data_IF_448802736939
#
_entry.id   IF_448802736939
#
_cell.length_a   1.000
_cell.length_b   1.000
_cell.length_c   1.000
_cell.angle_alpha   90.00
_cell.angle_beta   90.00
_cell.angle_gamma   90.00
#
_symmetry.space_group_name_H-M   'P 1'
#
loop_
_entity.id
_entity.type
_entity.pdbx_description
1 polymer ?
#
# COMPACT_ATOMS: atom_id res chain seq x y z
N UNK A 1 -11.92 -0.38 9.47
CA UNK A 1 -11.61 -1.32 9.97
C UNK A 1 -11.87 -1.93 11.35
N UNK A 2 -11.85 -1.08 12.34
CA UNK A 2 -12.29 -1.56 13.46
C UNK A 2 -13.60 -1.61 13.64
N UNK A 3 -14.63 -0.94 12.97
CA UNK A 3 -16.13 -1.25 12.69
C UNK A 3 -16.57 -2.48 12.56
N UNK A 4 -15.89 -2.47 11.25
CA UNK A 4 -15.92 -3.89 10.17
C UNK A 4 -15.43 -5.32 10.94
N UNK A 5 -14.28 -5.27 12.10
CA UNK A 5 -14.02 -5.72 12.42
C UNK A 5 -14.86 -6.50 14.29
N UNK A 6 -15.57 -4.94 14.78
CA UNK A 6 -16.84 -5.46 15.34
C UNK A 6 -18.05 -5.91 15.06
N UNK A 7 -18.62 -5.03 13.96
CA UNK A 7 -19.69 -6.24 13.44
C UNK A 7 -19.19 -7.55 12.68
N UNK A 8 -18.30 -7.57 11.89
CA UNK A 8 -18.33 -8.96 11.13
C UNK A 8 -16.88 -10.20 11.28
N UNK A 9 -16.40 -9.52 12.32
CA UNK A 9 -14.83 -10.21 12.91
C UNK A 9 -13.88 -10.04 12.17
N UNK A 10 -12.77 -10.86 12.16
CA UNK A 10 -11.44 -11.03 11.10
C UNK A 10 -11.54 -11.47 9.83
N UNK A 11 -13.01 -12.17 10.04
CA UNK A 11 -13.20 -12.77 8.55
C UNK A 11 -13.80 -11.45 7.60
N UNK A 12 -14.12 -10.55 7.91
CA UNK A 12 -15.08 -9.50 7.39
C UNK A 12 -13.82 -8.70 6.99
N UNK A 13 -12.94 -8.59 8.60
CA UNK A 13 -11.65 -7.22 7.84
C UNK A 13 -10.90 -7.74 7.01
N UNK A 14 -10.35 -9.38 6.40
CA UNK A 14 -9.95 -9.90 5.75
C UNK A 14 -10.67 -9.50 4.33
N UNK A 15 -11.76 -9.74 3.82
CA UNK A 15 -12.35 -9.49 2.77
C UNK A 15 -12.68 -7.98 2.57
N UNK A 16 -12.40 -7.17 3.33
CA UNK A 16 -12.24 -6.12 2.89
C UNK A 16 -10.75 -5.54 2.49
N UNK A 17 -9.93 -5.97 3.45
CA UNK A 17 -8.66 -6.04 2.38
C UNK A 17 -8.35 -6.57 1.56
N UNK A 18 -8.98 -7.82 1.02
CA UNK A 18 -8.82 -8.61 -0.54
C UNK A 18 -9.78 -7.63 -1.52
N UNK A 19 -10.92 -6.68 -0.97
CA UNK A 19 -11.96 -5.67 -1.90
C UNK A 19 -11.05 -4.62 -2.07
N UNK A 20 -9.98 -4.11 -0.76
CA UNK A 20 -9.05 -2.70 -1.48
C UNK A 20 -8.15 -3.10 -2.35
N UNK A 21 -7.36 -4.44 -1.42
CA UNK A 21 -6.50 -4.81 -3.26
C UNK A 21 -6.84 -4.84 -4.26
N UNK A 22 -8.41 -5.94 -4.84
CA UNK A 22 -9.08 -6.00 -5.99
C UNK A 22 -9.09 -4.38 -6.83
N UNK A 23 -9.73 -3.35 -5.95
CA UNK A 23 -10.01 -1.65 -6.40
C UNK A 23 -9.11 -1.00 -6.30
N UNK A 24 -7.71 -1.46 -5.87
CA UNK A 24 -6.50 -0.68 -6.30
C UNK A 24 -5.48 -1.40 -7.81
N UNK A 25 -6.31 -3.04 -7.83
CA UNK A 25 -5.42 -3.32 -9.27
C UNK A 25 -6.05 -2.98 -10.15
N UNK A 26 -7.43 -2.63 -10.14
CA UNK A 26 -8.98 -2.19 -11.31
C UNK A 26 -8.55 -1.09 -12.04
N UNK A 27 -8.09 -0.26 -11.65
CA UNK A 27 -8.17 1.16 -12.55
C UNK A 27 -6.85 0.80 -13.35
N UNK A 28 -5.76 0.34 -12.60
CA UNK A 28 -3.97 -0.09 -13.48
C UNK A 28 -4.30 -0.65 -14.23
N UNK A 29 -5.21 -1.78 -14.50
CA UNK A 29 -5.37 -2.83 -15.48
C UNK A 29 -6.41 -2.40 -16.35
N UNK A 30 -7.54 -1.80 -15.80
CA UNK A 30 -8.23 -0.66 -16.79
C UNK A 30 -7.53 -0.09 -17.70
N UNK A 31 -6.62 0.94 -17.15
CA UNK A 31 -5.58 2.23 -17.81
C UNK A 31 -4.91 1.13 -18.58
N UNK A 32 -3.94 0.08 -18.46
CA UNK A 32 -3.28 -0.60 -19.12
C UNK A 32 -3.93 -0.63 -20.09
N UNK A 33 -5.12 -1.76 -19.98
CA UNK A 33 -5.96 -2.07 -21.36
C UNK A 33 -6.30 -1.41 -22.07
N UNK A 34 -6.87 -0.19 -21.68
CA UNK A 34 -7.15 1.21 -22.72
C UNK A 34 -5.72 1.81 -23.59
N UNK A 35 -4.19 2.09 -23.00
CA UNK A 35 -3.59 2.06 -23.50
C UNK A 35 -2.96 1.85 -24.24
N UNK A 36 -3.16 -0.04 -24.16
CA UNK A 36 -2.88 -0.58 -25.34
C UNK A 36 -3.67 -1.14 -26.56
N UNK A 37 -4.98 -0.91 -25.84
CA UNK A 37 -6.73 -1.53 -26.60
C UNK A 37 -6.14 -3.04 -26.54
N UNK A 38 -5.53 -3.57 -25.31
CA UNK A 38 -5.56 -5.26 -25.74
C UNK A 38 -6.21 -5.39 -23.62
N UNK A 39 -7.09 -6.39 -23.83
CA UNK A 39 -7.28 -6.78 -22.40
C UNK A 39 -6.02 -7.69 -21.93
N UNK A 40 -4.84 -8.13 -22.87
CA UNK A 40 -4.05 -8.89 -22.44
C UNK A 40 -2.68 -7.66 -21.60
N UNK A 41 -2.82 -6.86 -22.21
CA UNK A 41 -2.20 -5.32 -20.94
C UNK A 41 -2.87 -5.02 -19.93
N UNK A 42 -4.19 -5.52 -20.07
CA UNK A 42 -4.97 -4.88 -18.43
C UNK A 42 -4.19 -6.39 -17.35
N UNK A 43 -4.41 -7.50 -17.76
CA UNK A 43 -4.04 -9.23 -16.72
C UNK A 43 -2.79 -8.70 -16.79
N UNK A 44 -1.33 -8.31 -17.63
CA UNK A 44 -0.06 -8.35 -17.40
C UNK A 44 0.18 -7.06 -16.65
N UNK A 45 -0.39 -5.96 -16.45
CA UNK A 45 -0.80 -5.10 -15.43
C UNK A 45 -0.96 -5.37 -13.91
N UNK A 46 -1.82 -5.92 -14.34
CA UNK A 46 -2.85 -6.57 -12.98
C UNK A 46 -1.52 -8.09 -11.94
N UNK A 47 -1.14 -8.95 -12.78
CA UNK A 47 -0.40 -9.96 -12.53
C UNK A 47 1.31 -9.10 -12.30
N UNK A 48 1.67 -8.05 -12.56
CA UNK A 48 2.75 -7.19 -12.72
C UNK A 48 2.38 -6.70 -10.96
N UNK A 49 1.42 -5.80 -10.88
CA UNK A 49 0.81 -5.27 -9.48
C UNK A 49 1.26 -6.16 -8.56
N UNK A 50 0.33 -7.49 -8.71
CA UNK A 50 0.06 -8.40 -7.56
C UNK A 50 1.51 -8.82 -7.41
N UNK A 51 2.56 -9.36 -8.48
CA UNK A 51 3.81 -9.81 -8.05
C UNK A 51 4.64 -9.04 -7.39
N UNK A 52 4.75 -7.84 -7.45
CA UNK A 52 5.98 -7.18 -6.85
C UNK A 52 5.14 -6.43 -5.72
N UNK A 53 3.46 -6.39 -5.39
CA UNK A 53 3.04 -6.08 -4.34
C UNK A 53 2.47 -7.20 -3.15
N UNK A 54 3.11 -8.39 -3.39
CA UNK A 54 2.34 -9.81 -3.19
C UNK A 54 2.38 -9.42 -1.45
N UNK A 55 3.37 -9.37 -0.85
CA UNK A 55 3.52 -8.80 0.77
C UNK A 55 2.50 -8.16 1.12
N UNK A 56 2.54 -6.84 0.59
CA UNK A 56 2.30 -5.58 0.90
C UNK A 56 0.64 -5.94 0.97
N UNK A 57 -0.30 -6.62 0.10
CA UNK A 57 -1.67 -7.16 -0.40
C UNK A 57 -2.19 -7.83 0.43
N UNK A 58 -0.87 -8.86 1.38
CA UNK A 58 -1.95 -10.04 2.28
C UNK A 58 -1.93 -9.38 3.63
N UNK A 59 -1.46 -8.37 4.08
CA UNK A 59 -1.13 -7.56 4.77
C UNK A 59 -2.17 -6.90 5.26
N UNK A 60 -2.70 -6.80 6.14
CA UNK A 60 -4.02 -6.03 6.41
C UNK A 60 -3.63 -4.91 6.76
N UNK A 61 -4.10 -3.64 6.86
CA UNK A 61 -3.14 -2.21 6.88
C UNK A 61 -4.12 -1.20 6.43
N UNK A 62 -4.51 -0.15 6.67
CA UNK A 62 -5.26 0.79 6.64
C UNK A 62 -4.62 1.37 5.23
N UNK A 63 -3.39 1.23 5.40
CA UNK A 63 -2.41 2.11 3.88
C UNK A 63 -3.10 1.30 2.75
N UNK A 64 -3.54 0.16 2.72
CA UNK A 64 -4.63 -0.28 1.41
C UNK A 64 -5.61 0.45 0.95
N UNK A 65 -6.08 1.25 1.61
CA UNK A 65 -7.27 2.27 1.43
C UNK A 65 -6.38 3.80 0.21
N UNK A 66 -5.48 3.89 0.79
CA UNK A 66 -4.73 4.86 0.56
C UNK A 66 -4.07 4.75 -0.45
N UNK A 67 -3.68 2.75 -0.80
CA UNK A 67 -3.12 2.10 -1.95
C UNK A 67 -4.45 2.53 -3.66
N UNK A 68 -5.29 2.30 -2.88
CA UNK A 68 -6.74 2.60 -4.02
C UNK A 68 -6.67 3.90 -4.45
N UNK A 69 -7.04 5.11 -3.57
CA UNK A 69 -6.35 5.83 -3.96
C UNK A 69 -5.90 6.68 -4.51
N UNK A 70 -4.64 6.36 -4.27
CA UNK A 70 -3.21 6.46 -5.43
C UNK A 70 -3.64 5.88 -6.52
N UNK A 71 -3.68 4.99 -6.78
CA UNK A 71 -3.78 4.19 -8.23
C UNK A 71 -5.09 4.63 -9.00
N UNK A 72 -5.95 5.44 -8.28
CA UNK A 72 -7.36 5.77 -9.24
C UNK A 72 -6.53 7.53 -9.32
N UNK A 73 -5.83 8.00 -8.79
CA UNK A 73 -4.77 9.16 -9.15
C UNK A 73 -4.61 8.90 -10.37
N UNK A 74 -3.22 7.57 -10.45
CA UNK A 74 -2.27 7.42 -11.06
C UNK A 74 -2.79 7.00 -12.40
N UNK A 75 -4.05 6.17 -12.23
CA UNK A 75 -4.70 5.88 -13.66
C UNK A 75 -5.13 7.02 -14.31
N UNK A 76 -5.88 8.30 -13.96
CA UNK A 76 -6.56 9.62 -14.48
C UNK A 76 -5.04 9.99 -14.75
N UNK A 77 -4.46 9.83 -13.73
CA UNK A 77 -2.98 10.96 -14.23
C UNK A 77 -2.33 10.72 -15.88
N UNK A 78 -1.57 8.85 -16.03
CA UNK A 78 -1.55 8.06 -17.49
C UNK A 78 -2.15 8.14 -18.00
N UNK A 79 -3.55 8.83 -18.23
CA UNK A 79 -4.58 8.28 -18.76
C UNK A 79 -5.04 9.46 -19.67
N UNK A 80 -5.71 9.86 -20.04
CA UNK A 80 -6.20 10.86 -21.12
C UNK A 80 -6.32 12.51 -20.01
N UNK A 81 -6.36 12.68 -18.91
CA UNK A 81 -6.45 13.70 -18.04
C UNK A 81 -7.62 14.77 -18.57
N UNK A 82 -8.89 14.11 -18.53
CA UNK A 82 -10.03 15.19 -19.23
C UNK A 82 -10.58 15.71 -17.51
N UNK A 83 -10.31 17.05 -17.75
CA UNK A 83 -10.45 18.19 -16.97
C UNK A 83 -11.99 18.91 -16.90
N UNK A 84 -13.17 17.48 -16.45
CA UNK A 84 -14.45 18.20 -16.73
C UNK A 84 -14.95 18.14 -15.05
N UNK A 85 -16.19 18.55 -15.13
CA UNK A 85 -16.67 19.23 -13.68
C UNK A 85 -16.27 17.97 -12.70
N UNK A 86 -17.04 17.17 -13.48
CA UNK A 86 -17.10 15.47 -12.78
C UNK A 86 -15.40 15.13 -12.27
N UNK A 87 -14.58 15.66 -12.58
CA UNK A 87 -13.46 15.45 -12.38
C UNK A 87 -12.72 15.83 -10.95
N UNK A 88 -13.21 17.49 -11.06
CA UNK A 88 -12.51 18.58 -10.55
C UNK A 88 -13.34 18.11 -9.21
N UNK A 89 -14.28 18.13 -8.96
CA UNK A 89 -15.25 17.61 -7.90
C UNK A 89 -15.05 16.23 -6.97
N UNK A 90 -14.93 15.57 -8.08
CA UNK A 90 -14.45 14.06 -7.66
C UNK A 90 -13.09 13.47 -7.02
N UNK A 91 -11.85 15.04 -7.51
CA UNK A 91 -10.87 14.75 -6.72
C UNK A 91 -10.46 15.29 -5.47
N UNK A 92 -11.45 16.69 -5.61
CA UNK A 92 -11.58 17.30 -4.21
C UNK A 92 -12.15 16.54 -3.40
N UNK A 93 -12.79 15.86 -3.86
CA UNK A 93 -13.68 14.51 -2.43
C UNK A 93 -12.59 13.51 -2.07
N UNK A 94 -11.84 13.27 -2.95
CA UNK A 94 -11.25 11.40 -2.86
C UNK A 94 -10.06 12.08 -2.15
N UNK A 95 -9.49 13.45 -2.20
CA UNK A 95 -8.11 13.59 -1.17
C UNK A 95 -8.87 13.99 -0.20
N UNK A 96 -9.81 15.18 0.13
CA UNK A 96 -10.05 15.22 1.15
C UNK A 96 -10.22 14.10 2.43
N UNK A 97 -10.95 12.93 1.41
CA UNK A 97 -11.36 11.72 2.20
C UNK A 97 -10.17 10.98 2.79
N UNK A 98 -8.98 10.98 1.63
CA UNK A 98 -7.93 10.39 1.68
C UNK A 98 -6.81 10.81 2.80
N UNK A 99 -6.94 12.06 2.92
CA UNK A 99 -6.36 12.62 4.37
C UNK A 99 -6.63 12.42 5.35
N UNK A 100 -7.92 11.42 5.63
CA UNK A 100 -8.82 11.36 6.77
C UNK A 100 -8.40 9.56 7.13
N UNK A 101 -7.86 9.21 5.87
CA UNK A 101 -7.79 7.71 5.87
C UNK A 101 -6.63 7.11 5.91
N UNK A 102 -5.58 7.69 5.53
CA UNK A 102 -4.07 7.74 5.28
C UNK A 102 -3.09 8.67 5.08
N UNK A 103 -1.93 8.80 5.55
CA UNK A 103 -1.10 10.44 4.84
C UNK A 103 -0.04 9.73 3.96
N UNK A 104 -0.44 8.76 3.01
CA UNK A 104 -0.36 8.74 1.50
C UNK A 104 -0.46 9.43 0.64
N UNK A 105 -1.67 10.23 0.95
CA UNK A 105 -2.44 11.23 -0.02
C UNK A 105 -1.11 12.48 -0.59
N UNK A 106 0.30 12.30 0.50
CA UNK A 106 1.42 13.15 -0.60
C UNK A 106 2.01 12.34 -1.40
N UNK A 107 1.57 11.03 -1.53
CA UNK A 107 1.84 10.55 -2.99
C UNK A 107 1.20 10.50 -4.08
N UNK A 108 -0.22 11.13 -3.58
CA UNK A 108 -1.07 11.37 -4.77
C UNK A 108 -0.67 12.63 -5.05
N UNK A 109 -0.70 13.81 -4.38
CA UNK A 109 0.27 14.93 -4.60
C UNK A 109 1.47 14.65 -5.46
N UNK A 110 2.15 13.68 -5.53
CA UNK A 110 3.45 14.07 -6.09
C UNK A 110 3.46 13.54 -7.12
N UNK A 111 1.81 12.65 -7.58
CA UNK A 111 1.74 12.53 -8.83
C UNK A 111 1.13 13.42 -10.06
N UNK A 112 0.41 14.22 -8.94
CA UNK A 112 -0.18 15.20 -10.10
C UNK A 112 0.85 16.46 -10.24
N UNK A 113 2.23 16.71 -9.40
CA UNK A 113 3.08 17.61 -9.95
C UNK A 113 3.68 16.73 -10.80
N UNK A 114 4.11 15.80 -10.54
CA UNK A 114 4.28 14.94 -11.83
C UNK A 114 3.97 15.16 -12.61
N UNK A 115 2.58 14.85 -13.23
CA UNK A 115 1.28 15.56 -14.17
C UNK A 115 2.21 16.96 -14.84
N UNK A 116 2.21 17.91 -14.03
CA UNK A 116 2.14 19.10 -14.22
C UNK A 116 3.83 19.36 -14.80
N UNK A 117 4.56 18.40 -13.96
CA UNK A 117 5.87 19.32 -14.71
C UNK A 117 6.15 18.44 -16.04
N UNK A 118 5.67 17.14 -16.02
CA UNK A 118 6.08 16.26 -17.26
C UNK A 118 5.40 17.24 -18.54
N UNK A 119 3.80 17.52 -18.13
CA UNK A 119 3.32 18.47 -19.20
C UNK A 119 4.15 19.73 -19.61
N UNK A 120 5.18 20.23 -18.74
CA UNK A 120 5.60 21.21 -18.61
C UNK A 120 6.71 21.32 -19.87
N UNK A 121 7.58 19.75 -19.33
CA UNK A 121 9.00 19.85 -20.03
C UNK A 121 8.43 19.16 -21.47
N UNK A 122 7.34 18.34 -21.80
CA UNK A 122 6.55 17.84 -23.22
C UNK A 122 6.67 18.82 -24.31
N UNK A 123 5.67 19.91 -23.21
CA UNK A 123 5.49 21.22 -24.04
C UNK A 123 7.12 21.96 -24.73
N UNK A 124 7.60 22.30 -23.68
CA UNK A 124 8.94 22.81 -23.68
C UNK A 124 10.14 22.32 -24.61
N UNK A 125 10.09 21.21 -24.72
CA UNK A 125 10.58 20.23 -25.24
C UNK A 125 10.76 19.82 -27.17
N UNK A 126 9.18 20.46 -27.16
CA UNK A 126 8.43 20.39 -28.38
C UNK A 126 8.84 22.20 -28.92
N UNK A 127 8.22 23.18 -28.16
CA UNK A 127 8.25 24.21 -28.65
C UNK A 127 9.68 25.35 -28.70
N UNK A 128 10.69 24.54 -27.71
CA UNK A 128 11.75 25.60 -27.08
C UNK A 128 11.69 26.90 -26.32
N UNK A 129 10.35 27.35 -25.98
CA UNK A 129 9.86 28.44 -25.58
C UNK A 129 9.54 28.49 -24.20
N UNK A 130 9.69 29.49 -23.64
CA UNK A 130 8.95 29.14 -21.68
C UNK A 130 7.59 29.93 -21.99
N UNK A 131 7.49 31.20 -22.89
CA UNK A 131 6.12 31.38 -23.42
C UNK A 131 4.91 31.30 -23.57
N UNK A 132 5.29 29.57 -24.54
CA UNK A 132 4.37 29.05 -24.92
C UNK A 132 4.21 27.59 -23.83
N UNK A 133 5.31 27.44 -23.14
CA UNK A 133 5.27 26.37 -21.90
C UNK A 133 4.30 26.96 -20.75
N UNK A 134 4.46 28.14 -20.38
CA UNK A 134 3.65 29.10 -19.23
C UNK A 134 2.05 29.18 -19.65
N UNK A 135 1.97 29.41 -21.29
CA UNK A 135 0.43 29.48 -21.58
C UNK A 135 -0.06 28.40 -21.81
N UNK A 136 0.46 27.12 -21.54
CA UNK A 136 -0.36 25.85 -22.32
C UNK A 136 -1.44 25.60 -20.93
N UNK A 137 -2.10 25.69 -21.62
CA UNK A 137 -3.91 25.26 -20.86
C UNK A 137 -3.79 24.26 -20.08
N UNK A 138 -3.24 23.46 -20.62
CA UNK A 138 -3.41 21.81 -19.65
C UNK A 138 -2.39 22.07 -18.54
N UNK A 139 -1.26 22.54 -18.98
CA UNK A 139 -0.47 22.66 -17.65
C UNK A 139 -1.08 23.54 -16.61
N UNK A 140 -1.84 24.62 -16.98
CA UNK A 140 -2.39 25.32 -15.82
C UNK A 140 -3.51 24.24 -15.00
N UNK A 141 -4.58 23.55 -15.73
CA UNK A 141 -5.10 23.05 -15.42
C UNK A 141 -4.81 21.60 -14.04
N UNK A 142 -3.90 21.29 -14.51
CA UNK A 142 -2.86 20.48 -13.81
C UNK A 142 -2.31 21.07 -12.49
N UNK A 143 -2.08 22.26 -12.22
CA UNK A 143 -1.63 22.79 -11.51
C UNK A 143 -2.82 23.49 -10.84
N UNK A 144 -3.90 23.90 -10.95
CA UNK A 144 -4.82 24.36 -10.78
C UNK A 144 -5.67 23.09 -9.59
N UNK A 145 -5.60 21.66 -10.49
CA UNK A 145 -5.69 20.12 -9.80
C UNK A 145 -5.14 20.31 -8.53
N UNK A 146 -3.86 20.54 -8.80
CA UNK A 146 -2.88 20.14 -7.91
C UNK A 146 -2.85 21.19 -6.41
N UNK A 147 -3.49 22.49 -6.67
CA UNK A 147 -3.92 23.56 -5.73
C UNK A 147 -4.78 23.03 -4.99
N UNK A 148 -5.79 22.27 -5.70
CA UNK A 148 -7.51 22.14 -5.20
C UNK A 148 -7.48 21.06 -4.23
N UNK A 149 -6.78 19.81 -4.69
CA UNK A 149 -6.07 18.82 -3.88
C UNK A 149 -5.66 19.10 -2.53
N UNK A 150 -4.13 20.22 -2.75
CA UNK A 150 -3.34 19.61 -1.84
C UNK A 150 -4.07 21.24 -0.53
N UNK A 151 -4.93 21.92 -0.72
CA UNK A 151 -5.84 22.31 -0.40
C UNK A 151 -7.52 21.30 0.66
N UNK A 152 -7.73 20.64 -0.41
CA UNK A 152 -8.66 19.99 0.11
C UNK A 152 -8.27 18.61 0.96
N UNK A 153 -7.09 18.62 1.41
CA UNK A 153 -6.40 17.47 2.53
C UNK A 153 -7.04 18.70 3.72
N UNK A 154 -6.77 19.88 3.80
CA UNK A 154 -6.92 20.52 4.92
C UNK A 154 -8.20 20.29 5.47
N UNK A 155 -9.33 19.49 5.13
CA UNK A 155 -10.19 19.01 5.68
C UNK A 155 -10.20 17.96 6.37
N UNK A 156 -8.98 18.20 7.39
CA UNK A 156 -8.22 16.98 7.99
C UNK A 156 -8.14 17.42 9.19
N UNK A 157 -9.03 16.61 10.53
CA UNK A 157 -8.96 17.77 11.72
C UNK A 157 -7.74 18.34 12.25
N UNK A 158 -6.59 17.84 11.60
CA UNK A 158 -4.87 18.43 11.49
C UNK A 158 -4.72 19.97 11.19
N UNK A 159 -5.84 20.07 9.81
CA UNK A 159 -5.67 21.36 9.36
C UNK A 159 -4.52 21.37 8.61
N UNK A 160 -3.70 22.59 9.08
CA UNK A 160 -1.85 22.55 8.20
C UNK A 160 -1.46 21.60 8.86
N UNK A 161 -1.00 21.39 10.15
CA UNK A 161 -0.40 20.56 10.67
C UNK A 161 -0.02 19.17 10.30
N UNK A 162 -1.12 18.50 9.39
CA UNK A 162 -1.29 17.18 8.43
C UNK A 162 0.05 17.52 7.63
N UNK A 163 0.76 17.83 6.96
CA UNK A 163 1.87 18.56 6.50
C UNK A 163 3.22 17.79 7.25
N UNK A 164 3.28 18.28 7.75
CA UNK A 164 5.09 18.30 8.78
C UNK A 164 4.34 17.04 9.43
N UNK A 165 3.19 16.68 9.68
CA UNK A 165 2.93 15.08 10.23
C UNK A 165 3.45 13.80 9.64
N UNK A 166 3.53 14.01 8.43
CA UNK A 166 3.77 13.06 7.54
C UNK A 166 4.97 13.11 7.46
N UNK A 167 5.94 14.34 7.50
CA UNK A 167 7.35 14.40 7.33
C UNK A 167 8.00 13.82 8.87
N UNK A 168 7.29 13.78 10.13
CA UNK A 168 7.61 13.85 11.38
C UNK A 168 7.92 11.75 11.08
N UNK A 169 6.32 11.26 10.50
CA UNK A 169 6.54 9.79 10.49
C UNK A 169 7.97 9.21 9.56
N UNK A 170 8.18 9.68 8.75
CA UNK A 170 8.99 9.37 7.22
C UNK A 170 10.71 9.40 8.35
N UNK A 171 10.51 10.39 9.28
CA UNK A 171 12.33 11.24 9.45
C UNK A 171 12.40 11.02 11.20
N UNK A 172 11.25 9.67 11.82
CA UNK A 172 11.29 9.30 12.96
C UNK A 172 12.39 8.21 12.63
N UNK A 173 13.72 8.75 13.89
CA UNK A 173 14.70 7.99 14.15
C UNK A 173 14.99 5.87 14.44
N UNK A 174 13.34 5.82 14.84
CA UNK A 174 13.05 4.43 15.34
C UNK A 174 12.25 3.85 13.85
N UNK A 175 11.53 4.71 13.24
CA UNK A 175 10.77 4.01 11.73
C UNK A 175 11.99 3.70 11.16
N UNK A 176 13.40 3.27 11.19
CA UNK A 176 14.45 3.43 10.31
C UNK A 176 14.94 1.50 10.75
N UNK A 177 14.70 1.37 12.19
CA UNK A 177 14.62 -0.17 12.67
C UNK A 177 13.84 -1.02 11.98
N UNK A 178 12.93 -0.15 11.70
CA UNK A 178 11.50 -1.37 10.81
C UNK A 178 11.56 -1.85 9.52
N UNK A 179 11.77 -3.40 9.28
CA UNK A 179 12.36 -4.00 8.50
C UNK A 179 11.43 -3.28 7.03
N UNK A 180 10.63 -2.70 6.73
CA UNK A 180 9.82 -1.95 6.17
C UNK A 180 10.09 -0.78 5.25
N UNK A 181 10.63 -0.03 6.04
CA UNK A 181 11.60 1.17 5.65
C UNK A 181 13.02 1.35 5.45
N UNK A 182 13.79 -0.23 5.30
CA UNK A 182 15.10 0.05 5.42
C UNK A 182 15.17 -0.04 3.87
N UNK A 183 16.18 0.19 2.98
CA UNK A 183 16.74 0.44 1.91
C UNK A 183 15.74 -1.17 1.11
N UNK A 184 15.95 -1.04 0.03
CA UNK A 184 15.77 -2.05 -1.26
C UNK A 184 17.00 -3.22 -1.36
N UNK A 185 16.97 -4.10 -1.23
CA UNK A 185 18.56 -4.64 -1.57
C UNK A 185 18.39 -6.06 -2.32
N UNK A 186 19.14 -6.54 -3.04
CA UNK A 186 19.03 -7.16 -4.28
C UNK A 186 18.84 -8.87 -3.12
N UNK A 187 19.31 -8.86 -1.84
CA UNK A 187 19.39 -9.33 -0.71
C UNK A 187 17.84 -10.35 -0.47
N UNK A 188 16.86 -9.26 -0.36
CA UNK A 188 15.73 -9.26 -0.51
C UNK A 188 14.44 -10.09 -1.02
N UNK A 189 13.80 -11.12 -1.51
CA UNK A 189 13.06 -11.84 -2.59
C UNK A 189 12.21 -10.55 -2.96
N UNK A 190 11.64 -9.19 -2.96
CA UNK A 190 10.70 -8.45 -3.04
C UNK A 190 12.09 -7.12 -3.69
N UNK A 191 12.94 -7.59 -3.36
CA UNK A 191 14.09 -6.27 -4.08
C UNK A 191 14.44 -6.89 -5.78
N UNK A 192 15.05 -8.43 -5.49
CA UNK A 192 15.07 -9.39 -6.40
C UNK A 192 13.69 -9.02 -7.50
N UNK A 193 12.46 -8.82 -7.44
CA UNK A 193 11.21 -9.30 -7.68
C UNK A 193 11.42 -7.49 -8.69
N UNK A 194 11.73 -6.65 -7.97
CA UNK A 194 11.53 -5.28 -8.40
C UNK A 194 12.55 -5.12 -9.29
N UNK A 195 14.00 -5.54 -9.43
CA UNK A 195 15.10 -5.92 -10.31
C UNK A 195 14.55 -6.22 -11.13
N UNK A 196 14.01 -7.22 -11.47
CA UNK A 196 13.43 -8.32 -12.77
C UNK A 196 13.16 -7.49 -13.32
N UNK A 197 11.85 -6.78 -12.82
CA UNK A 197 10.79 -5.85 -13.51
C UNK A 197 11.19 -4.54 -14.23
N UNK A 198 12.17 -4.08 -13.09
CA UNK A 198 12.74 -2.41 -13.91
C UNK A 198 13.46 -3.07 -15.01
N UNK A 199 14.45 -4.45 -14.84
CA UNK A 199 15.64 -4.30 -15.86
C UNK A 199 14.58 -5.05 -17.12
N UNK A 200 13.47 -5.59 -16.98
CA UNK A 200 12.23 -6.23 -18.15
C UNK A 200 11.65 -4.79 -19.03
N UNK A 201 11.43 -3.63 -17.75
CA UNK A 201 10.93 -2.32 -17.98
C UNK A 201 12.30 -1.82 -19.17
N UNK A 202 13.22 -2.11 -18.94
CA UNK A 202 13.62 -0.86 -19.28
C UNK A 202 14.38 -1.57 -20.99
N UNK A 203 14.83 -3.01 -21.11
CA UNK A 203 14.63 -4.01 -22.44
C UNK A 203 13.05 -3.64 -22.99
N UNK A 204 12.03 -3.53 -22.52
CA UNK A 204 10.61 -3.61 -23.19
C UNK A 204 10.61 -1.83 -23.76
N UNK A 205 10.73 -1.02 -23.03
CA UNK A 205 10.87 0.18 -23.28
C UNK A 205 11.98 0.49 -24.68
N UNK A 206 13.22 -0.29 -24.68
CA UNK A 206 13.72 -0.37 -25.81
C UNK A 206 13.11 -0.78 -26.87
N UNK A 207 12.60 -1.84 -26.52
CA UNK A 207 12.44 -2.39 -28.16
C UNK A 207 11.07 -2.17 -28.57
N UNK A 208 10.36 -1.25 -27.71
CA UNK A 208 8.99 -0.95 -27.63
C UNK A 208 9.09 -0.08 -28.76
N UNK A 209 7.53 0.03 -30.23
CA UNK A 209 7.37 1.08 -31.15
C UNK A 209 6.78 2.08 -30.41
N UNK A 210 6.48 2.00 -28.88
CA UNK A 210 6.10 3.37 -28.27
C UNK A 210 6.68 4.06 -27.61
N UNK A 211 6.51 5.65 -28.27
CA UNK A 211 7.09 6.65 -26.94
C UNK A 211 6.46 6.73 -25.59
N UNK A 212 7.45 6.72 -24.66
CA UNK A 212 7.38 7.30 -23.26
C UNK A 212 7.14 9.09 -23.40
N UNK A 213 5.91 9.52 -22.63
CA UNK A 213 5.88 10.79 -21.93
C UNK A 213 7.02 11.20 -21.13
N UNK A 214 7.00 12.54 -20.87
CA UNK A 214 7.89 12.53 -19.52
C UNK A 214 7.26 12.48 -18.24
N UNK A 215 5.57 12.64 -18.63
CA UNK A 215 5.39 12.14 -16.96
C UNK A 215 5.00 10.49 -16.58
N UNK A 216 5.50 10.06 -17.43
CA UNK A 216 5.53 8.08 -17.55
C UNK A 216 6.92 7.98 -16.77
N UNK A 217 7.96 8.33 -17.21
CA UNK A 217 9.25 8.79 -16.96
C UNK A 217 9.56 9.39 -15.42
N UNK A 218 8.89 10.69 -15.17
CA UNK A 218 8.78 11.38 -13.87
C UNK A 218 8.57 10.14 -12.70
N UNK A 219 7.22 9.77 -13.02
CA UNK A 219 6.48 8.68 -12.25
C UNK A 219 7.14 7.42 -11.99
N UNK A 220 7.48 6.83 -12.80
CA UNK A 220 8.33 5.34 -12.77
C UNK A 220 9.20 5.41 -11.82
N UNK A 221 10.31 6.76 -12.65
CA UNK A 221 11.91 6.78 -11.87
C UNK A 221 11.60 7.48 -10.51
N UNK A 222 10.87 8.44 -9.96
CA UNK A 222 10.39 9.01 -9.02
C UNK A 222 10.16 7.92 -8.04
N UNK A 223 8.72 6.99 -8.52
CA UNK A 223 8.60 5.97 -7.23
C UNK A 223 9.74 5.04 -7.25
N UNK A 224 10.07 4.62 -8.26
CA UNK A 224 11.64 4.06 -8.13
C UNK A 224 12.70 4.28 -7.13
N UNK A 225 12.98 5.26 -7.57
CA UNK A 225 14.08 6.01 -6.05
C UNK A 225 13.70 6.12 -5.12
N UNK A 226 12.31 6.26 -4.56
CA UNK A 226 12.02 6.19 -3.58
C UNK A 226 11.52 4.73 -2.53
N UNK A 227 11.43 3.87 -3.81
CA UNK A 227 11.62 2.57 -3.96
C UNK A 227 12.63 1.69 -3.24
N UNK A 228 13.78 2.38 -4.04
CA UNK A 228 15.15 1.82 -3.93
C UNK A 228 15.61 2.27 -2.48
N UNK A 229 14.42 3.70 -2.09
CA UNK A 229 15.35 4.23 -0.60
C UNK A 229 14.87 3.53 0.37
N UNK A 230 13.36 3.09 0.21
CA UNK A 230 12.78 2.49 1.14
C UNK A 230 11.91 1.01 0.31
N UNK A 231 11.67 -0.21 1.26
CA UNK A 231 11.28 -1.18 0.67
C UNK A 231 9.50 -0.82 0.92
N UNK A 232 8.83 -0.45 1.59
CA UNK A 232 7.64 0.45 2.15
C UNK A 232 6.95 1.23 0.20
N UNK A 233 7.70 2.08 -0.10
CA UNK A 233 7.84 2.52 -1.32
C UNK A 233 7.89 2.07 -2.59
N UNK A 234 7.74 0.41 -2.59
CA UNK A 234 7.43 -0.66 -3.47
C UNK A 234 5.73 -0.47 -3.61
N UNK A 235 4.91 0.36 -2.60
CA UNK A 235 3.39 0.14 -2.57
C UNK A 235 3.01 1.00 -3.61
N UNK A 236 3.75 2.22 -4.19
CA UNK A 236 3.74 3.63 -5.10
C UNK A 236 4.48 2.75 -6.47
N UNK A 237 5.18 2.38 -5.76
CA UNK A 237 6.39 2.32 -7.91
C UNK A 237 5.36 1.18 -8.45
N UNK A 238 5.12 0.22 -7.78
CA UNK A 238 4.60 -1.96 -8.47
C UNK A 238 3.45 -0.92 -9.58
N UNK A 239 2.54 0.15 -9.18
CA UNK A 239 1.48 0.35 -9.77
C UNK A 239 1.88 1.33 -11.34
N UNK A 240 3.04 1.99 -11.25
CA UNK A 240 3.40 2.58 -12.12
C UNK A 240 4.11 1.42 -12.92
N UNK A 241 4.78 0.67 -12.59
CA UNK A 241 5.76 -0.20 -13.29
C UNK A 241 5.05 -1.34 -14.09
N UNK A 242 3.62 -1.72 -13.29
CA UNK A 242 2.46 -2.50 -13.76
C UNK A 242 2.36 -1.77 -15.18
N UNK A 243 1.62 -0.51 -15.11
CA UNK A 243 1.43 0.19 -16.74
C UNK A 243 1.88 0.19 -17.59
N UNK A 244 3.76 1.22 -17.24
CA UNK A 244 4.59 0.81 -18.34
C UNK A 244 5.00 -0.40 -19.09
N UNK A 245 5.15 -1.64 -18.11
CA UNK A 245 5.61 -2.64 -18.50
C UNK A 245 4.49 -3.60 -19.22
N UNK A 246 3.69 -3.78 -18.62
CA UNK A 246 2.18 -4.00 -19.54
C UNK A 246 2.10 -3.81 -20.76
N UNK A 247 2.07 -2.29 -20.92
CA UNK A 247 1.88 -1.38 -22.24
C UNK A 247 3.17 -1.62 -23.98
N UNK A 248 4.19 -1.14 -22.63
CA UNK A 248 5.67 -1.96 -23.73
C UNK A 248 5.50 -3.15 -24.41
N UNK A 249 4.96 -3.82 -23.16
CA UNK A 249 5.08 -5.70 -23.52
C UNK A 249 3.84 -6.26 -25.21
N UNK A 250 3.03 -5.67 -23.81
CA UNK A 250 1.97 -5.87 -25.27
C UNK A 250 2.12 -5.52 -26.79
N UNK A 251 2.72 -4.09 -26.55
CA UNK A 251 3.21 -3.32 -27.29
C UNK A 251 4.12 -4.40 -28.48
N UNK A 252 5.04 -4.35 -28.23
CA UNK A 252 6.06 -5.23 -28.49
C UNK A 252 5.68 -7.04 -28.70
N UNK A 253 4.82 -7.79 -28.50
CA UNK A 253 4.04 -8.90 -28.57
C UNK A 253 2.86 -8.54 -29.25
N UNK A 254 2.07 -7.71 -29.95
CA UNK A 254 0.80 -6.84 -30.57
C UNK A 254 1.16 -8.47 -32.14
N UNK A 255 2.34 -8.00 -32.92
CA UNK A 255 2.05 -9.14 -34.14
C UNK A 255 1.66 -10.80 -33.77
N UNK A 256 1.98 -10.93 -32.48
CA UNK A 256 1.98 -12.40 -31.80
C UNK A 256 0.68 -12.46 -31.48
N UNK A 257 0.08 -11.42 -30.58
CA UNK A 257 -1.17 -11.39 -29.91
C UNK A 257 -2.21 -11.13 -31.04
N UNK A 258 -1.90 -10.44 -32.31
CA UNK A 258 -3.03 -10.64 -32.98
C UNK A 258 -3.26 -11.56 -34.01
N UNK A 259 -2.38 -12.73 -34.06
CA UNK A 259 -2.63 -14.20 -34.37
C UNK A 259 -3.59 -14.63 -33.63
N UNK A 260 -3.34 -14.67 -32.32
CA UNK A 260 -4.39 -15.12 -31.15
C UNK A 260 -5.53 -14.63 -31.18
N UNK A 261 -7.00 -14.68 -31.93
CA UNK A 261 -7.69 -13.72 -31.98
C UNK A 261 -8.58 -13.97 -30.76
N UNK A 262 -7.88 -13.48 -29.81
CA UNK A 262 -9.60 -13.86 -28.84
C UNK A 262 -10.76 -12.37 -29.18
N UNK A 263 -11.67 -12.80 -29.48
CA UNK A 263 -12.98 -12.19 -29.67
C UNK A 263 -13.48 -12.05 -28.66
N UNK A 264 -13.25 -10.87 -28.22
CA UNK A 264 -14.22 -10.84 -26.89
C UNK A 264 -15.55 -9.53 -26.95
N UNK A 265 -16.59 -10.10 -26.57
CA UNK A 265 -17.62 -9.58 -26.94
C UNK A 265 -17.36 -7.95 -26.47
N UNK A 266 -18.00 -7.02 -27.65
CA UNK A 266 -18.28 -5.94 -27.55
C UNK A 266 -19.21 -5.22 -26.85
N UNK A 267 -20.13 -5.95 -26.57
CA UNK A 267 -21.33 -5.82 -25.81
C UNK A 267 -21.49 -6.84 -24.74
N UNK A 268 -21.65 -5.89 -23.44
CA UNK A 268 -22.43 -6.76 -22.28
C UNK A 268 -22.91 -7.82 -22.70
N UNK A 269 -22.43 -9.18 -22.90
CA UNK A 269 -23.23 -10.84 -22.83
C UNK A 269 -23.69 -11.02 -21.08
N UNK A 270 -24.88 -11.16 -21.25
CA UNK A 270 -25.59 -11.99 -20.03
C UNK A 270 -24.91 -13.00 -19.94
N UNK A 271 -23.91 -13.53 -20.69
CA UNK A 271 -23.20 -14.89 -20.07
C UNK A 271 -22.12 -14.65 -19.43
N UNK A 272 -21.71 -13.58 -19.94
CA UNK A 272 -20.03 -12.90 -19.31
C UNK A 272 -20.50 -11.69 -17.85
N UNK A 273 -21.55 -11.62 -17.84
CA UNK A 273 -22.03 -11.05 -16.69
C UNK A 273 -22.40 -12.14 -15.72
N UNK A 274 -23.13 -12.92 -16.05
CA UNK A 274 -23.14 -14.37 -15.26
C UNK A 274 -21.64 -14.91 -15.15
N UNK A 275 -21.34 -15.22 -15.83
CA UNK A 275 -19.38 -15.66 -15.46
C UNK A 275 -18.75 -15.49 -14.60
N UNK A 276 -18.37 -13.69 -14.88
CA UNK A 276 -18.41 -13.02 -13.69
C UNK A 276 -18.90 -12.97 -12.43
N UNK A 277 -20.25 -12.92 -12.54
CA UNK A 277 -21.25 -12.92 -11.10
C UNK A 277 -20.53 -14.67 -10.49
N UNK A 278 -20.07 -15.59 -11.23
CA UNK A 278 -20.27 -16.66 -10.73
C UNK A 278 -19.06 -16.87 -9.84
N UNK A 279 -18.14 -16.02 -10.84
CA UNK A 279 -16.54 -15.76 -10.44
C UNK A 279 -16.44 -15.40 -9.58
N UNK A 280 -17.61 -14.05 -8.81
CA UNK A 280 -16.57 -13.65 -7.63
C UNK A 280 -17.96 -13.66 -6.36
N UNK A 281 -18.94 -14.89 -7.04
CA UNK A 281 -19.44 -15.62 -5.86
C UNK A 281 -18.76 -16.89 -5.43
N UNK A 282 -18.31 -17.56 -6.54
CA UNK A 282 -17.56 -18.45 -6.30
C UNK A 282 -15.86 -18.15 -5.41
N UNK A 283 -15.36 -16.79 -5.78
CA UNK A 283 -14.03 -15.97 -4.77
C UNK A 283 -14.77 -15.72 -3.34
N UNK A 284 -16.17 -15.02 -3.46
CA UNK A 284 -16.65 -14.98 -2.16
C UNK A 284 -16.83 -16.19 -0.96
N UNK A 285 -17.34 -17.33 -1.93
CA UNK A 285 -17.43 -18.47 -0.96
C UNK A 285 -16.00 -19.37 -0.72
N UNK A 286 -15.27 -18.94 -0.92
CA UNK A 286 -14.04 -18.89 -1.05
C UNK A 286 -13.06 -18.56 -0.01
N UNK A 287 -13.62 -17.16 0.81
CA UNK A 287 -13.18 -16.67 1.66
C UNK A 287 -13.42 -17.42 3.13
N UNK A 288 -12.86 -17.00 4.11
CA UNK A 288 -13.22 -17.24 5.31
C UNK A 288 -14.78 -16.65 5.94
N UNK A 289 -15.40 -15.41 5.04
CA UNK A 289 -16.45 -14.80 5.43
C UNK A 289 -17.39 -15.71 4.72
N UNK A 290 -17.63 -16.44 3.21
CA UNK A 290 -17.36 -16.91 2.55
C UNK A 290 -18.48 -18.19 3.63
N UNK A 291 -16.96 -18.52 4.12
CA UNK A 291 -17.54 -20.36 5.02
C UNK A 291 -18.07 -19.62 6.11
N UNK A 292 -18.20 -18.51 6.66
CA UNK A 292 -19.02 -18.03 8.09
C UNK A 292 -20.68 -18.41 7.31
N UNK A 293 -20.71 -17.47 6.22
CA UNK A 293 -21.80 -17.42 5.34
C UNK A 293 -22.28 -18.78 5.53
N UNK A 294 -21.91 -19.62 5.21
CA UNK A 294 -22.39 -21.17 4.62
C UNK A 294 -22.55 -21.65 6.03
N UNK A 295 -21.64 -21.76 6.65
CA UNK A 295 -21.66 -22.96 8.21
C UNK A 295 -22.44 -21.71 9.23
N UNK A 296 -22.90 -20.36 9.02
CA UNK A 296 -23.74 -19.79 10.39
C UNK A 296 -22.56 -19.55 11.80
N UNK A 297 -21.45 -20.12 11.72
CA UNK A 297 -20.16 -20.15 12.74
C UNK A 297 -18.93 -19.50 12.22
N UNK A 298 -18.54 -18.13 13.15
CA UNK A 298 -17.34 -18.05 12.49
C UNK A 298 -16.24 -18.69 12.69
N UNK A 299 -15.20 -18.60 11.30
CA UNK A 299 -14.19 -19.82 11.49
C UNK A 299 -13.51 -19.42 12.62
N UNK A 300 -12.74 -20.64 12.77
CA UNK A 300 -11.52 -20.72 14.04
C UNK A 300 -10.88 -19.40 13.64
N UNK A 301 -10.09 -18.76 14.89
CA UNK A 301 -9.58 -17.67 15.12
C UNK A 301 -7.86 -18.34 14.15
N UNK A 302 -7.47 -19.37 14.78
CA UNK A 302 -6.24 -20.52 14.34
C UNK A 302 -6.14 -20.35 12.89
N UNK A 303 -7.35 -20.02 11.90
CA UNK A 303 -7.44 -20.51 10.41
C UNK A 303 -7.87 -19.21 9.84
N UNK A 304 -8.09 -17.87 10.99
CA UNK A 304 -8.14 -16.42 10.51
C UNK A 304 -6.79 -15.62 10.58
N UNK A 305 -6.07 -16.02 11.46
CA UNK A 305 -4.82 -15.15 12.12
C UNK A 305 -3.68 -15.84 11.11
N UNK A 306 -3.01 -14.80 11.89
CA UNK A 306 -1.07 -15.63 10.99
C UNK A 306 -1.29 -16.53 12.08
N UNK A 307 0.06 -17.21 11.67
CA UNK A 307 0.22 -18.17 12.66
C UNK A 307 1.26 -17.75 14.13
N UNK A 308 1.72 -16.16 13.61
CA UNK A 308 2.66 -15.54 14.72
C UNK A 308 1.88 -15.12 15.62
N UNK A 309 0.42 -15.04 15.04
CA UNK A 309 -0.30 -14.40 16.40
C UNK A 309 -0.79 -15.28 17.65
N UNK A 310 -0.21 -14.96 18.76
CA UNK A 310 -0.27 -15.20 19.74
C UNK A 310 -1.23 -15.67 20.64
N UNK A 311 -1.95 -16.29 19.76
CA UNK A 311 -3.78 -16.67 20.65
C UNK A 311 -3.61 -17.18 21.68
N UNK A 312 -2.60 -18.48 21.63
CA UNK A 312 -2.69 -19.38 22.94
C UNK A 312 -2.59 -18.41 24.42
N UNK A 313 -1.25 -17.85 23.88
CA UNK A 313 -0.62 -16.94 24.90
C UNK A 313 -1.66 -15.80 25.29
N UNK A 314 -2.42 -14.73 24.57
CA UNK A 314 -3.53 -14.34 25.14
C UNK A 314 -4.64 -14.72 25.25
N UNK A 315 -4.72 -15.60 25.30
CA UNK A 315 -5.86 -16.94 25.77
C UNK A 315 -5.36 -17.18 27.03
N UNK A 316 -4.09 -17.43 27.52
CA UNK A 316 -3.78 -18.05 29.01
C UNK A 316 -3.48 -16.57 30.02
N UNK A 317 -2.80 -15.47 29.32
CA UNK A 317 -2.63 -14.23 29.96
C UNK A 317 -4.02 -13.93 30.52
N UNK A 318 -5.16 -14.19 29.91
CA UNK A 318 -6.44 -13.77 30.64
C UNK A 318 -7.70 -14.55 31.67
N UNK A 319 -6.96 -15.77 31.42
CA UNK A 319 -7.68 -16.45 32.35
C UNK A 319 -6.42 -17.00 33.83
N UNK A 320 -5.53 -16.28 33.85
CA UNK A 320 -5.00 -15.62 34.66
C UNK A 320 -4.82 -14.62 35.81
N UNK A 321 -5.59 -15.35 36.91
CA UNK A 321 -5.98 -14.16 38.39
C UNK A 321 -4.75 -13.35 38.63
N UNK A 322 -3.56 -13.86 39.06
CA UNK A 322 -2.55 -13.70 39.75
C UNK A 322 -1.03 -12.23 38.54
N UNK A 323 -1.53 -12.00 37.91
CA UNK A 323 -0.87 -11.41 37.22
C UNK A 323 -0.32 -10.04 37.55
N UNK A 324 0.90 -9.71 37.77
CA UNK A 324 2.00 -8.29 38.10
C UNK A 324 1.13 -7.20 37.45
N UNK A 325 0.99 -5.94 38.61
CA UNK A 325 0.78 -4.68 37.86
C UNK A 325 1.39 -4.12 37.34
N UNK A 326 1.08 -3.55 36.41
CA UNK A 326 2.45 -2.50 35.39
C UNK A 326 2.48 -2.57 34.22
N UNK A 327 3.81 -2.06 34.06
CA UNK A 327 4.27 -2.12 32.13
C UNK A 327 4.72 -3.57 32.33
N UNK A 328 4.69 -4.33 31.48
CA UNK A 328 4.91 -5.59 30.43
C UNK A 328 5.71 -5.56 29.52
N UNK A 329 6.50 -6.53 29.26
CA UNK A 329 7.69 -6.52 28.18
C UNK A 329 6.68 -7.60 27.24
N UNK A 330 6.70 -7.27 26.00
CA UNK A 330 6.13 -8.02 24.98
C UNK A 330 6.90 -7.88 23.82
N UNK A 331 7.01 -9.04 22.64
CA UNK A 331 7.39 -8.51 21.13
C UNK A 331 6.61 -7.10 20.85
N UNK A 332 6.85 -6.53 20.25
CA UNK A 332 6.72 -5.20 19.57
C UNK A 332 5.23 -5.58 18.81
N UNK A 333 5.38 -6.37 18.01
CA UNK A 333 4.91 -7.18 17.29
C UNK A 333 3.13 -7.72 17.54
N UNK A 334 3.61 -8.33 18.91
CA UNK A 334 2.66 -8.52 19.71
C UNK A 334 1.92 -8.07 20.29
N UNK A 335 1.87 -6.90 21.24
CA UNK A 335 1.85 -5.94 22.00
C UNK A 335 0.80 -5.29 21.66
N UNK A 336 0.25 -5.04 20.45
CA UNK A 336 -1.13 -4.77 19.99
C UNK A 336 -2.69 -5.24 19.99
N UNK A 337 -2.30 -6.89 19.98
CA UNK A 337 -2.52 -7.78 19.98
C UNK A 337 -3.11 -8.29 21.04
N UNK A 338 -2.20 -8.20 22.15
CA UNK A 338 -2.56 -9.05 23.41
C UNK A 338 -2.82 -7.53 24.29
N UNK A 339 -2.74 -6.27 24.48
CA UNK A 339 -3.33 -5.19 24.39
C UNK A 339 -5.09 -5.11 24.54
N UNK A 340 -5.12 -5.24 22.87
CA UNK A 340 -6.41 -5.41 22.98
C UNK A 340 -7.48 -6.77 22.71
N UNK A 341 -6.72 -7.88 23.41
CA UNK A 341 -7.24 -9.17 24.07
C UNK A 341 -7.66 -8.44 25.56
N UNK A 342 -6.61 -8.11 25.92
CA UNK A 342 -6.71 -8.02 27.44
C UNK A 342 -7.82 -6.57 27.43
N UNK A 343 -8.25 -5.82 26.93
CA UNK A 343 -9.19 -4.74 27.28
C UNK A 343 -8.30 -3.82 27.84
N UNK A 344 -6.90 -3.72 27.67
CA UNK A 344 -6.13 -3.20 28.19
C UNK A 344 -5.07 -3.08 29.54
N UNK A 345 -5.82 -4.27 30.24
CA UNK A 345 -5.24 -4.50 31.47
C UNK A 345 -3.95 -4.73 31.48
N UNK A 346 -3.44 -5.22 30.54
CA UNK A 346 -1.70 -5.59 30.23
C UNK A 346 -1.32 -4.37 29.10
N UNK A 347 -0.81 -3.24 29.97
CA UNK A 347 -0.23 -2.36 29.09
C UNK A 347 1.51 -3.19 28.76
N UNK A 348 1.90 -2.60 27.55
CA UNK A 348 2.96 -2.72 26.84
C UNK A 348 3.86 -1.80 27.20
N UNK A 349 5.33 -2.15 27.53
CA UNK A 349 6.12 -0.94 27.07
C UNK A 349 6.12 -0.58 26.04
N UNK A 350 6.23 -1.19 24.75
CA UNK A 350 6.20 -0.54 23.32
C UNK A 350 4.91 -1.16 22.34
N UNK A 351 4.59 -0.14 21.47
CA UNK A 351 3.91 -1.08 20.02
C UNK A 351 4.28 -0.55 18.92
N UNK A 352 4.09 -1.11 17.70
CA UNK A 352 4.53 -1.07 16.28
C UNK A 352 3.94 0.67 15.95
N UNK A 353 3.44 1.68 16.89
CA UNK A 353 3.80 2.99 16.64
C UNK A 353 4.21 3.87 16.74
N UNK A 354 6.04 3.10 16.16
CA UNK A 354 7.44 3.55 16.97
C UNK A 354 6.94 5.04 16.75
N UNK A 355 6.99 6.06 15.94
CA UNK A 355 7.15 7.23 15.70
C UNK A 355 6.60 8.12 16.96
N UNK A 356 5.62 7.39 17.60
CA UNK A 356 4.87 7.74 19.02
C UNK A 356 6.04 7.28 20.19
N UNK A 357 6.59 6.94 20.14
CA UNK A 357 7.47 6.36 21.35
C UNK A 357 8.73 7.22 21.00
N UNK A 358 9.48 7.58 22.18
CA UNK A 358 10.88 8.14 22.31
C UNK A 358 11.80 7.37 21.91
N UNK A 359 12.66 8.18 21.38
CA UNK A 359 13.82 7.30 21.44
C UNK A 359 14.64 6.63 21.99
N UNK A 360 14.78 7.18 23.36
CA UNK A 360 15.56 6.47 23.85
C UNK A 360 14.64 4.77 24.66
N UNK A 361 13.84 5.05 24.53
CA UNK A 361 12.55 3.62 25.02
C UNK A 361 12.83 2.89 23.93
N UNK A 362 12.29 2.98 22.85
CA UNK A 362 12.77 2.68 21.41
C UNK A 362 14.29 1.71 21.60
N UNK A 363 15.00 2.56 21.75
CA UNK A 363 16.45 1.91 21.62
C UNK A 363 16.40 0.89 23.05
N UNK A 364 16.29 1.38 24.23
CA UNK A 364 16.10 0.21 24.90
C UNK A 364 15.23 -1.18 25.04
N UNK A 365 13.91 -0.68 24.25
CA UNK A 365 13.45 -1.85 23.75
C UNK A 365 14.23 -3.13 23.19
N UNK A 366 15.19 -2.16 22.04
CA UNK A 366 15.73 -3.10 20.98
C UNK A 366 16.95 -3.58 21.97
N UNK A 367 17.62 -3.08 23.26
CA UNK A 367 18.46 -3.62 23.59
C UNK A 367 18.07 -4.79 23.98
N UNK A 368 17.34 -4.54 25.18
CA UNK A 368 16.10 -5.96 25.80
C UNK A 368 15.94 -7.04 24.65
N UNK A 369 15.31 -6.48 23.56
CA UNK A 369 15.15 -8.05 22.82
C UNK A 369 16.09 -8.40 21.92
N UNK A 370 17.64 -8.11 22.30
CA UNK A 370 18.77 -8.35 21.37
C UNK A 370 19.15 -9.16 22.51
N UNK A 371 18.82 -8.95 24.08
CA UNK A 371 19.87 -9.85 25.18
C UNK A 371 20.97 -8.70 25.63
N UNK A 372 21.25 -7.83 25.56
CA UNK A 372 22.22 -6.96 25.87
C UNK A 372 22.28 -7.41 27.27
N UNK A 373 23.68 -7.57 27.48
CA UNK A 373 24.28 -7.67 29.13
C UNK A 373 23.62 -7.09 30.00
N UNK A 374 22.86 -6.31 29.87
CA UNK A 374 22.35 -4.95 31.29
C UNK A 374 20.97 -4.91 30.97
N UNK A 375 20.69 -5.92 30.17
CA UNK A 375 18.78 -6.02 29.91
C UNK A 375 17.68 -6.48 31.20
N UNK A 376 18.38 -7.30 32.25
CA UNK A 376 17.54 -6.91 33.53
C UNK A 376 17.55 -5.58 34.38
N UNK A 377 18.97 -4.78 34.34
CA UNK A 377 18.92 -3.73 34.73
C UNK A 377 18.11 -2.47 33.93
N UNK A 378 17.98 -3.04 32.57
CA UNK A 378 16.63 -1.80 31.79
C UNK A 378 15.41 -2.43 32.43
N UNK A 379 14.71 -3.41 32.30
CA UNK A 379 13.40 -3.92 33.04
C UNK A 379 13.44 -3.37 34.28
N UNK A 380 14.44 -3.33 35.38
CA UNK A 380 14.40 -2.67 36.62
C UNK A 380 13.75 -1.47 36.83
N UNK A 381 14.57 -0.72 35.70
CA UNK A 381 14.44 0.51 35.44
C UNK A 381 13.09 1.00 34.69
N UNK A 382 12.57 0.22 34.02
CA UNK A 382 11.11 0.62 33.56
C UNK A 382 10.22 -0.28 33.95
N UNK A 383 10.57 -0.79 35.74
CA UNK A 383 9.48 -1.67 36.50
C UNK A 383 8.57 -2.30 35.68
N UNK A 384 9.51 -3.52 34.61
CA UNK A 384 8.53 -4.09 34.25
C UNK A 384 8.64 -5.58 34.86
N UNK A 385 7.44 -6.16 35.49
CA UNK A 385 7.53 -7.23 36.38
C UNK A 385 6.70 -8.56 35.09
N UNK A 386 6.40 -8.32 34.03
CA UNK A 386 6.06 -9.39 32.95
C UNK A 386 6.92 -9.22 31.86
N UNK A 387 7.47 -10.40 31.47
CA UNK A 387 8.11 -10.66 30.39
C UNK A 387 7.66 -11.56 29.45
N UNK A 388 7.51 -11.61 28.13
CA UNK A 388 6.91 -12.51 27.41
C UNK A 388 8.08 -12.57 26.23
N UNK A 389 8.77 -13.52 25.55
CA UNK A 389 9.36 -13.72 24.63
C UNK A 389 8.76 -14.60 23.67
N UNK A 390 9.67 -14.56 22.17
CA UNK A 390 9.39 -15.11 21.36
C UNK A 390 10.71 -15.79 21.68
N UNK A 391 10.51 -17.25 21.65
CA UNK A 391 11.71 -17.96 21.49
C UNK A 391 12.36 -18.27 20.18
N UNK A 392 12.16 -17.99 18.54
CA UNK A 392 11.91 -17.82 17.93
C UNK A 392 12.99 -16.84 17.35
N UNK A 393 12.79 -15.33 17.94
CA UNK A 393 13.71 -14.15 17.86
C UNK A 393 14.12 -13.63 18.68
N UNK A 394 14.03 -14.10 19.84
CA UNK A 394 14.44 -13.17 21.27
C UNK A 394 15.14 -14.59 21.99
N UNK A 395 15.90 -15.89 22.06
CA UNK A 395 16.47 -17.05 22.29
C UNK A 395 17.45 -16.79 23.18
N UNK A 396 17.95 -15.22 22.77
CA UNK A 396 19.28 -14.84 24.13
C UNK A 396 18.61 -14.04 25.30
N UNK A 397 17.17 -14.00 25.82
CA UNK A 397 16.66 -13.84 26.86
C UNK A 397 15.89 -15.17 27.80
N UNK A 398 16.52 -16.42 26.98
CA UNK A 398 16.68 -17.68 27.59
C UNK A 398 17.71 -17.96 28.47
#
# INVERSE_FOLDING_TARGET
MKLTERSVGPAGLQLLSGLCGALAIFPIARLAARNARSTTAGLFAAAIFYIVNRHELHVIRPQLAGLVCYCITLAWTLGSQSHSLKTWIGFTALFAIWANLHGSFAMGLLVLAAAAAGRACDVFRRSRCIAITLGDHQLHRNLLLLQLCSVAVLLNPNGLLVYPEIFSVSGNANTASMFEWQPLTLRMPHGQIAAAVLATAVLCVRCSPRRLRTTEVLIFSGTGLLAAWSARMLNWWAPAAAVLLAVHLTAILRPQLNRIRFHLPVRPSFAWTALSLAIITVSLAATPLGAQLRSGTPPAASSTLSRETPIALARFLREQKNLPAGLNWFPAEWAGFIMNQTQGSLPSMVNLHVHLIPEEVWSDYLRISAGSADWINLLDEYGINLVTIDKRSQALLL
#
